data_IF_534188942134
#
_entry.id   IF_534188942134
#
_cell.length_a   1.000
_cell.length_b   1.000
_cell.length_c   1.000
_cell.angle_alpha   90.00
_cell.angle_beta   90.00
_cell.angle_gamma   90.00
#
_symmetry.space_group_name_H-M   'P 1'
#
loop_
_entity.id
_entity.type
_entity.pdbx_description
1 polymer ?
#
# COMPACT_ATOMS: atom_id res chain seq x y z
N UNK A 1 16.49 12.01 -16.82
CA UNK A 1 17.56 10.91 -16.89
C UNK A 1 17.26 9.79 -17.17
N UNK A 2 15.86 9.02 -16.71
CA UNK A 2 15.61 7.95 -17.22
C UNK A 2 16.02 6.81 -15.86
N UNK A 3 16.29 7.59 -15.03
CA UNK A 3 16.42 6.55 -13.88
C UNK A 3 14.98 6.96 -13.06
N UNK A 4 14.82 5.25 -12.24
CA UNK A 4 13.59 4.75 -11.55
C UNK A 4 13.85 5.61 -10.51
N UNK A 5 13.24 6.77 -9.90
CA UNK A 5 13.28 7.30 -8.70
C UNK A 5 12.15 6.90 -7.73
N UNK A 6 11.52 6.11 -8.00
CA UNK A 6 9.96 5.26 -7.26
C UNK A 6 9.19 4.52 -8.29
N UNK A 7 8.70 3.40 -7.53
CA UNK A 7 7.77 2.31 -8.19
C UNK A 7 6.73 2.47 -7.36
N UNK A 8 5.30 1.87 -7.31
CA UNK A 8 3.89 1.53 -6.84
C UNK A 8 3.50 0.66 -7.53
N UNK A 9 2.71 -0.70 -7.17
CA UNK A 9 1.84 -1.31 -8.04
C UNK A 9 1.54 -2.25 -6.80
N UNK A 10 0.27 -2.58 -7.43
CA UNK A 10 -0.81 -3.62 -6.65
C UNK A 10 -1.11 -5.20 -7.05
N UNK A 11 -1.47 -5.78 -6.31
CA UNK A 11 -1.29 -7.19 -6.80
C UNK A 11 -1.73 -8.09 -6.44
N UNK A 12 -2.94 -8.93 -6.83
CA UNK A 12 -3.75 -9.95 -5.85
C UNK A 12 -3.06 -11.30 -5.23
N UNK A 13 -3.58 -11.23 -4.43
CA UNK A 13 -2.67 -12.96 -3.91
C UNK A 13 -3.99 -14.05 -3.81
N UNK A 14 -4.11 -15.01 -3.27
CA UNK A 14 -5.11 -15.72 -2.84
C UNK A 14 -4.95 -16.22 -1.20
N UNK A 15 -6.00 -17.20 -1.06
CA UNK A 15 -6.03 -17.70 0.41
C UNK A 15 -4.44 -18.92 0.35
N UNK A 16 -4.66 -19.38 -0.53
CA UNK A 16 -3.21 -20.64 -0.61
C UNK A 16 -1.75 -20.11 -0.87
N UNK A 17 -1.66 -18.50 -1.59
CA UNK A 17 -0.64 -17.93 -1.59
C UNK A 17 -0.69 -16.46 -1.39
N UNK A 18 -0.83 -15.91 0.16
CA UNK A 18 -1.01 -14.82 0.44
C UNK A 18 0.08 -13.81 0.15
N UNK A 19 -0.55 -12.86 0.26
CA UNK A 19 1.22 -11.80 0.23
C UNK A 19 1.21 -11.37 1.54
N UNK A 20 1.99 -10.23 2.66
CA UNK A 20 2.13 -10.01 4.23
C UNK A 20 1.21 -9.62 4.22
N UNK A 21 0.51 -8.77 3.56
CA UNK A 21 -0.97 -7.33 3.70
C UNK A 21 -2.06 -8.60 3.02
N UNK A 22 -2.23 -9.38 3.18
CA UNK A 22 -3.29 -10.58 2.37
C UNK A 22 -4.55 -10.21 3.39
N UNK A 23 -6.22 -9.64 2.68
CA UNK A 23 -7.10 -9.73 3.66
C UNK A 23 -7.89 -10.22 3.17
N UNK A 24 -8.13 -10.21 1.53
CA UNK A 24 -9.04 -11.58 1.14
C UNK A 24 -9.04 -11.40 -0.58
N UNK A 25 -9.49 -11.77 -1.43
CA UNK A 25 -9.20 -12.27 -2.79
C UNK A 25 -9.44 -11.26 -3.90
N UNK A 26 -10.17 -10.09 -3.61
CA UNK A 26 -10.79 -9.11 -3.72
C UNK A 26 -9.98 -7.79 -3.33
N UNK A 27 -9.32 -7.92 -2.37
CA UNK A 27 -8.63 -7.02 -1.79
C UNK A 27 -6.51 -6.96 -3.20
N UNK A 28 -6.62 -6.21 -3.78
CA UNK A 28 -5.08 -6.29 -4.25
C UNK A 28 -3.94 -5.45 -2.76
N UNK A 29 -2.99 -6.13 -2.73
CA UNK A 29 -1.88 -5.46 -1.81
C UNK A 29 -1.34 -4.95 -2.26
N UNK A 30 -1.09 -3.32 -1.65
CA UNK A 30 -0.20 -2.50 -2.34
C UNK A 30 1.05 -2.66 -2.12
N UNK A 31 2.47 -2.75 -3.24
CA UNK A 31 3.85 -2.61 -2.77
C UNK A 31 4.64 -1.14 -3.41
N UNK A 32 5.42 -0.62 -2.49
CA UNK A 32 5.55 0.73 -3.23
C UNK A 32 7.31 0.53 -2.88
N UNK A 33 8.26 0.97 -3.47
CA UNK A 33 10.07 1.14 -3.67
C UNK A 33 9.96 2.90 -4.00
N UNK A 34 11.01 2.86 -3.00
CA UNK A 34 11.32 4.87 -3.52
C UNK A 34 12.85 4.66 -3.45
N UNK A 35 13.70 4.83 -4.11
CA UNK A 35 15.30 5.04 -4.51
C UNK A 35 15.83 6.01 -3.19
N UNK A 36 16.78 5.52 -2.68
CA UNK A 36 16.87 6.37 -1.76
C UNK A 36 17.89 7.44 -2.35
N UNK A 37 17.47 8.50 -1.24
CA UNK A 37 18.24 9.99 -1.41
C UNK A 37 16.54 10.79 -2.10
N UNK A 38 15.44 10.04 -2.52
CA UNK A 38 14.16 10.41 -3.17
C UNK A 38 13.31 10.24 -2.10
N UNK A 39 13.70 9.99 -1.16
CA UNK A 39 12.76 9.55 -0.05
C UNK A 39 12.20 11.02 0.76
N UNK A 40 12.78 12.13 0.63
CA UNK A 40 12.30 13.46 1.18
C UNK A 40 11.94 14.30 0.75
N UNK A 41 11.60 13.65 -0.90
CA UNK A 41 10.73 14.75 -1.82
C UNK A 41 9.29 14.40 -1.98
N UNK A 42 8.89 13.63 -1.14
CA UNK A 42 7.57 13.50 -1.61
C UNK A 42 7.08 12.27 -2.09
N UNK A 43 7.87 11.95 -2.84
CA UNK A 43 7.67 10.83 -3.92
C UNK A 43 7.23 9.59 -3.49
N UNK A 44 7.29 8.81 -1.96
CA UNK A 44 6.68 8.03 -1.64
C UNK A 44 5.04 8.46 -1.76
N UNK A 45 4.49 9.50 -0.78
CA UNK A 45 3.24 10.18 -1.12
C UNK A 45 2.57 10.35 -2.47
N UNK A 46 3.26 10.76 -3.52
CA UNK A 46 2.73 10.89 -4.54
C UNK A 46 2.47 9.31 -5.41
N UNK A 47 3.33 8.47 -5.09
CA UNK A 47 3.11 6.98 -6.03
C UNK A 47 1.99 6.71 -4.73
N UNK A 48 1.94 6.58 -3.78
CA UNK A 48 0.14 6.16 -2.85
C UNK A 48 -0.49 7.06 -3.63
N UNK A 49 -0.90 8.04 -3.84
CA UNK A 49 -1.71 9.17 -4.66
C UNK A 49 -2.10 8.74 -5.72
N UNK A 50 -1.21 7.73 -6.82
CA UNK A 50 -1.67 7.45 -7.81
C UNK A 50 -2.10 6.23 -7.93
N UNK A 51 -1.64 5.55 -6.98
CA UNK A 51 -1.78 4.13 -6.65
C UNK A 51 -3.57 4.08 -6.44
N UNK A 52 -4.39 4.77 -5.70
CA UNK A 52 -4.95 5.42 -5.05
C UNK A 52 -6.17 5.74 -6.09
N UNK A 53 -5.48 6.49 -6.56
CA UNK A 53 -6.92 7.43 -7.99
C UNK A 53 -6.59 6.08 -8.86
N UNK A 54 -5.69 5.11 -9.22
CA UNK A 54 -5.61 4.14 -9.96
C UNK A 54 -6.94 2.74 -9.63
N UNK A 55 -6.83 2.59 -8.60
CA UNK A 55 -7.78 1.69 -8.03
C UNK A 55 -9.08 1.82 -7.94
N UNK A 56 -9.30 3.74 -7.71
CA UNK A 56 -10.52 3.89 -7.76
C UNK A 56 -11.17 3.98 -8.51
N UNK A 57 -10.42 4.10 -10.10
CA UNK A 57 -10.85 4.30 -11.35
C UNK A 57 -11.21 2.85 -11.74
N UNK A 58 -10.64 1.64 -11.24
CA UNK A 58 -10.88 0.33 -11.62
C UNK A 58 -12.26 -0.01 -10.71
N UNK A 59 -12.81 0.58 -9.88
CA UNK A 59 -13.62 0.07 -9.27
C UNK A 59 -13.72 -0.59 -7.99
N UNK A 60 -12.10 -0.53 -7.67
CA UNK A 60 -11.83 -1.63 -6.73
C UNK A 60 -12.45 -0.55 -5.02
N UNK A 61 -12.82 -2.09 -4.28
CA UNK A 61 -13.77 -1.32 -3.10
C UNK A 61 -12.47 -1.26 -2.06
N UNK A 62 -11.10 -1.66 -1.75
CA UNK A 62 -10.35 -1.71 -0.72
C UNK A 62 -8.86 -1.77 -1.30
N UNK A 63 -7.88 -1.66 -0.45
CA UNK A 63 -6.49 -2.09 -1.04
C UNK A 63 -5.79 -1.89 0.55
N UNK A 64 -4.80 -2.97 0.03
CA UNK A 64 -4.07 -3.43 1.46
C UNK A 64 -3.00 -3.47 1.47
N UNK A 65 -1.99 -3.18 2.52
CA UNK A 65 -0.51 -3.33 2.27
C UNK A 65 0.03 -4.18 3.64
N UNK A 66 1.33 -4.33 3.75
CA UNK A 66 1.92 -4.70 5.25
C UNK A 66 2.92 -4.28 5.24
N UNK A 67 3.27 -3.44 6.67
CA UNK A 67 4.20 -2.25 7.14
C UNK A 67 5.01 -3.44 8.20
N UNK A 68 6.20 -3.25 8.44
CA UNK A 68 6.95 -3.79 9.37
C UNK A 68 6.93 -2.72 11.06
N UNK A 69 6.95 -3.48 11.69
CA UNK A 69 6.95 -2.46 12.83
C UNK A 69 7.87 -1.75 13.26
N UNK A 70 8.09 -0.40 13.49
CA UNK A 70 9.21 0.67 13.76
C UNK A 70 9.43 0.99 12.61
N UNK A 71 9.09 0.77 11.42
CA UNK A 71 9.34 1.38 10.46
C UNK A 71 8.05 2.75 9.80
N UNK A 72 8.81 3.75 9.72
CA UNK A 72 8.22 5.19 9.85
C UNK A 72 7.52 5.51 8.88
N UNK A 73 7.39 4.96 7.43
CA UNK A 73 6.33 4.91 6.31
C UNK A 73 5.28 4.64 6.97
N UNK A 74 4.52 4.21 8.29
CA UNK A 74 3.40 3.47 8.78
C UNK A 74 2.14 5.37 8.47
N UNK A 75 3.58 6.14 9.17
CA UNK A 75 2.68 7.50 9.41
C UNK A 75 2.11 7.89 8.29
N UNK A 76 3.18 7.61 6.72
CA UNK A 76 2.64 8.25 5.52
C UNK A 76 1.38 7.66 4.94
N UNK A 77 1.26 5.90 5.38
CA UNK A 77 -0.39 5.10 5.15
C UNK A 77 -1.27 5.64 5.55
N UNK A 78 -0.83 5.64 6.93
CA UNK A 78 -1.76 6.60 8.14
C UNK A 78 -2.17 7.84 7.78
N UNK A 79 -1.54 8.55 7.39
CA UNK A 79 -1.87 9.76 6.31
C UNK A 79 -2.95 10.14 4.90
N UNK A 80 -2.61 8.79 4.28
CA UNK A 80 -3.47 8.37 3.30
C UNK A 80 -4.70 7.99 3.56
N UNK A 81 -4.68 7.71 4.89
CA UNK A 81 -6.31 6.97 5.08
C UNK A 81 -5.98 5.91 5.28
N UNK A 82 -4.73 4.88 5.25
CA UNK A 82 -4.96 3.64 5.66
C UNK A 82 -5.27 3.43 7.00
N UNK A 83 -5.59 2.17 7.42
CA UNK A 83 -5.83 2.03 9.03
C UNK A 83 -5.90 -0.04 9.27
N UNK A 84 -5.64 0.05 10.45
CA UNK A 84 -5.72 -1.66 10.83
C UNK A 84 -6.40 -2.07 10.62
N UNK A 85 -6.26 -3.39 9.92
CA UNK A 85 -7.54 -4.18 9.17
C UNK A 85 -8.18 -4.86 10.59
N UNK A 86 -7.89 -4.77 11.57
CA UNK A 86 -8.53 -5.79 12.60
C UNK A 86 -8.39 -6.80 13.48
N UNK A 87 -9.13 -7.36 14.27
CA UNK A 87 -8.80 -8.28 14.68
C UNK A 87 -8.27 -9.20 13.90
N UNK A 88 -7.57 -10.26 14.06
CA UNK A 88 -7.05 -11.35 13.15
C UNK A 88 -6.35 -11.13 12.61
N UNK A 89 -5.72 -9.78 12.29
CA UNK A 89 -4.81 -9.67 11.10
C UNK A 89 -3.07 -9.02 11.68
N UNK A 90 -2.02 -9.03 11.26
CA UNK A 90 -0.87 -8.37 12.20
C UNK A 90 -1.19 -6.80 12.32
N UNK A 91 -0.61 -6.47 13.51
CA UNK A 91 -0.44 -5.07 13.40
C UNK A 91 -0.28 -4.06 12.28
N UNK A 92 0.31 -4.48 11.82
CA UNK A 92 0.97 -4.15 10.15
C UNK A 92 0.11 -4.09 9.33
N UNK A 93 -0.82 -5.31 9.25
CA UNK A 93 -1.72 -5.33 7.68
C UNK A 93 -2.67 -4.03 8.06
N UNK A 94 -2.43 -3.32 6.92
CA UNK A 94 -3.19 -1.98 6.93
C UNK A 94 -4.36 -1.62 5.71
N UNK A 95 -5.29 -1.13 5.79
CA UNK A 95 -6.12 -1.39 4.75
C UNK A 95 -6.91 0.39 4.61
N UNK A 96 -6.91 0.91 3.55
CA UNK A 96 -7.76 1.59 2.79
C UNK A 96 -8.68 1.29 1.98
N UNK A 97 -10.18 1.47 3.15
CA UNK A 97 -11.62 1.79 1.96
C UNK A 97 -11.17 3.09 0.92
N UNK A 98 -12.06 2.07 -0.02
CA UNK A 98 -12.13 3.48 -1.23
C UNK A 98 -13.40 3.49 -1.89
N UNK A 99 -14.24 2.77 -1.42
CA UNK A 99 -15.57 2.96 -1.84
C UNK A 99 -16.76 3.26 -0.54
#
# INVERSE_FOLDING_TARGET
>A
NGEAIGVVWLRFFTADDPGFGFVDEATPELSIWVAEGERRWGVGGQLIDAAIRAARSKGLRRISLSVEEGNPARRLYERAGFAWAGSGFDTGTLVLELA
#
